data_IF_212826396856
#
_entry.id   IF_212826396856
#
_cell.length_a   1.000
_cell.length_b   1.000
_cell.length_c   1.000
_cell.angle_alpha   90.00
_cell.angle_beta   90.00
_cell.angle_gamma   90.00
#
_symmetry.space_group_name_H-M   'P 1'
#
loop_
_entity.id
_entity.type
_entity.pdbx_description
1 polymer ?
#
# COMPACT_ATOMS: atom_id res chain seq x y z
N UNK A 1 3.07 -0.80 -29.79
CA UNK A 1 1.86 -0.57 -29.85
C UNK A 1 0.89 0.58 -28.78
N UNK A 2 1.38 0.39 -27.47
CA UNK A 2 1.02 1.12 -26.34
C UNK A 2 0.50 2.35 -26.61
N UNK A 3 0.91 3.16 -28.07
CA UNK A 3 0.49 4.97 -28.31
C UNK A 3 0.30 4.70 -29.73
N UNK A 4 -0.24 3.54 -29.79
CA UNK A 4 -0.64 3.56 -31.32
C UNK A 4 -2.32 3.90 -31.54
N UNK A 5 -2.61 5.50 -32.15
CA UNK A 5 -3.66 5.86 -32.72
C UNK A 5 -4.10 5.73 -33.88
N UNK A 6 -3.50 5.03 -34.92
CA UNK A 6 -3.38 4.94 -36.30
C UNK A 6 -4.33 6.59 -36.80
N UNK A 7 -4.24 7.53 -36.25
CA UNK A 7 -4.86 9.22 -35.97
C UNK A 7 -4.73 9.67 -37.97
N UNK A 8 -4.16 9.17 -38.64
CA UNK A 8 -3.32 9.95 -40.07
C UNK A 8 -4.06 8.83 -40.95
N UNK A 9 -4.83 7.66 -40.51
CA UNK A 9 -4.83 6.73 -41.32
C UNK A 9 -5.90 5.56 -41.02
N UNK A 10 -7.43 5.83 -39.94
CA UNK A 10 -8.31 5.52 -39.49
C UNK A 10 -8.72 4.49 -40.05
N UNK A 11 -8.23 2.90 -39.76
CA UNK A 11 -8.82 1.46 -40.68
C UNK A 11 -10.15 0.71 -39.38
N UNK A 12 -10.21 1.27 -38.20
CA UNK A 12 -11.16 0.94 -37.40
C UNK A 12 -10.70 -0.09 -36.78
N UNK A 13 -9.15 -0.64 -36.82
CA UNK A 13 -9.11 -1.89 -35.82
C UNK A 13 -8.96 -1.61 -34.28
N UNK A 14 -7.91 -0.25 -34.22
CA UNK A 14 -7.98 -0.22 -33.08
C UNK A 14 -9.47 -0.05 -32.33
N UNK A 15 -10.46 0.67 -33.07
CA UNK A 15 -12.11 -0.18 -32.36
C UNK A 15 -12.35 -1.29 -31.84
N UNK A 16 -12.19 -2.04 -32.94
CA UNK A 16 -12.60 -3.56 -33.31
C UNK A 16 -11.93 -4.45 -32.16
N UNK A 17 -10.74 -4.11 -31.81
CA UNK A 17 -9.42 -4.48 -30.72
C UNK A 17 -9.12 -4.10 -29.70
N UNK A 18 -8.70 -3.27 -29.86
CA UNK A 18 -7.50 -2.75 -28.69
C UNK A 18 -8.41 -1.72 -27.82
N UNK A 19 -9.65 -0.85 -28.28
CA UNK A 19 -10.42 -0.40 -27.24
C UNK A 19 -11.36 -0.79 -26.94
N UNK A 20 -11.93 -2.24 -27.54
CA UNK A 20 -12.51 -3.54 -27.24
C UNK A 20 -12.60 -4.27 -26.01
N UNK A 21 -11.32 -4.60 -25.88
CA UNK A 21 -10.29 -5.58 -24.88
C UNK A 21 -10.31 -4.27 -23.54
N UNK A 22 -9.72 -3.18 -23.71
CA UNK A 22 -9.58 -2.39 -22.49
C UNK A 22 -10.73 -1.95 -21.93
N UNK A 23 -11.61 -1.96 -22.99
CA UNK A 23 -13.25 -1.89 -22.33
C UNK A 23 -13.94 -2.68 -21.57
N UNK A 24 -14.11 -3.87 -22.24
CA UNK A 24 -13.71 -5.25 -21.03
C UNK A 24 -13.02 -5.53 -20.07
N UNK A 25 -12.35 -5.41 -19.91
CA UNK A 25 -10.97 -5.58 -19.49
C UNK A 25 -11.60 -4.46 -17.59
N UNK A 26 -11.82 -3.63 -18.11
CA UNK A 26 -12.14 -2.25 -17.11
C UNK A 26 -13.58 -2.64 -16.91
N UNK A 27 -14.30 -2.94 -17.29
CA UNK A 27 -16.12 -3.62 -17.12
C UNK A 27 -15.71 -4.97 -16.25
N UNK A 28 -15.00 -5.53 -16.21
CA UNK A 28 -14.87 -6.87 -15.36
C UNK A 28 -13.84 -6.56 -13.66
N UNK A 29 -13.14 -5.17 -13.93
CA UNK A 29 -11.93 -4.96 -12.98
C UNK A 29 -12.90 -4.64 -11.39
N UNK A 30 -14.18 -5.19 -11.46
CA UNK A 30 -14.85 -4.72 -9.81
C UNK A 30 -14.62 -6.34 -9.71
N UNK A 31 -15.76 -7.29 -10.53
CA UNK A 31 -15.48 -8.44 -10.34
C UNK A 31 -13.91 -9.50 -9.75
N UNK A 32 -13.38 -9.10 -10.79
CA UNK A 32 -12.22 -9.76 -11.10
C UNK A 32 -11.05 -9.18 -9.73
N UNK A 33 -11.41 -7.75 -9.14
CA UNK A 33 -10.59 -7.23 -8.04
C UNK A 33 -11.07 -8.01 -7.09
N UNK A 34 -12.35 -7.79 -6.81
CA UNK A 34 -13.38 -8.55 -5.73
C UNK A 34 -12.84 -10.02 -4.93
N UNK A 35 -12.49 -10.47 -6.06
CA UNK A 35 -12.44 -12.22 -6.26
C UNK A 35 -10.44 -12.34 -5.88
N UNK A 36 -9.51 -11.51 -6.25
CA UNK A 36 -7.93 -11.74 -6.54
C UNK A 36 -8.07 -11.18 -5.24
N UNK A 37 -8.73 -9.94 -4.47
CA UNK A 37 -8.30 -9.03 -3.16
C UNK A 37 -8.95 -10.18 -2.07
N UNK A 38 -10.11 -11.27 -2.02
CA UNK A 38 -9.82 -12.39 -1.48
C UNK A 38 -9.65 -13.40 -1.09
N UNK A 39 -8.57 -13.60 -2.18
CA UNK A 39 -7.70 -14.95 -2.01
C UNK A 39 -6.55 -14.47 -1.80
N UNK A 40 -6.13 -13.08 -2.20
CA UNK A 40 -4.82 -12.83 -1.66
C UNK A 40 -4.79 -12.44 -0.15
N UNK A 41 -5.71 -12.55 0.68
CA UNK A 41 -5.39 -11.92 2.45
C UNK A 41 -4.46 -12.66 2.68
N UNK A 42 -3.44 -11.42 3.30
CA UNK A 42 -2.18 -11.95 4.27
C UNK A 42 -1.12 -11.81 2.87
N UNK A 43 -1.06 -12.05 1.75
CA UNK A 43 0.12 -11.62 0.74
C UNK A 43 1.15 -10.41 1.14
N UNK A 44 1.91 -9.98 1.30
CA UNK A 44 2.42 -8.37 0.70
C UNK A 44 2.30 -7.60 -0.71
N UNK A 45 1.92 -6.50 -0.59
CA UNK A 45 1.49 -5.88 -1.92
C UNK A 45 2.92 -6.38 -3.10
N UNK A 46 3.96 -6.88 -2.61
CA UNK A 46 4.70 -7.24 -3.83
C UNK A 46 4.73 -8.45 -4.62
N UNK A 47 3.97 -9.52 -3.47
CA UNK A 47 3.51 -11.07 -3.94
C UNK A 47 2.58 -10.69 -4.67
N UNK A 48 1.72 -10.49 -4.00
CA UNK A 48 0.30 -9.61 -4.85
C UNK A 48 0.23 -9.13 -6.40
N UNK A 49 1.20 -8.43 -6.78
CA UNK A 49 1.27 -7.34 -7.77
C UNK A 49 1.86 -8.45 -8.57
N UNK A 50 3.24 -9.04 -8.33
CA UNK A 50 3.64 -10.37 -9.12
C UNK A 50 3.20 -11.53 -9.74
N UNK A 51 2.22 -11.84 -8.35
CA UNK A 51 2.01 -13.11 -8.69
C UNK A 51 0.50 -12.86 -10.06
N UNK A 52 -0.58 -11.66 -9.78
CA UNK A 52 -1.46 -11.45 -10.61
C UNK A 52 -1.30 -10.57 -11.63
N UNK A 53 0.11 -10.39 -11.81
CA UNK A 53 0.48 -10.13 -13.61
C UNK A 53 1.54 -11.21 -13.83
N UNK A 54 2.08 -12.13 -13.24
CA UNK A 54 2.97 -12.95 -14.23
C UNK A 54 2.55 -14.02 -14.21
N UNK A 55 0.98 -14.68 -13.58
CA UNK A 55 0.41 -16.05 -13.49
C UNK A 55 -0.50 -15.97 -14.80
N UNK A 56 -1.43 -15.04 -14.70
CA UNK A 56 -2.06 -15.01 -16.22
C UNK A 56 -1.46 -15.00 -16.89
N UNK A 57 -0.64 -13.74 -17.36
CA UNK A 57 0.15 -13.27 -18.53
C UNK A 57 1.07 -14.72 -19.32
N UNK A 58 1.72 -15.14 -18.16
CA UNK A 58 2.55 -16.47 -18.61
C UNK A 58 1.40 -17.60 -19.09
N UNK A 59 -0.10 -17.64 -18.20
CA UNK A 59 -1.09 -18.82 -18.94
C UNK A 59 -1.60 -17.99 -20.27
N UNK A 60 -1.74 -17.09 -20.59
CA UNK A 60 -2.21 -16.51 -21.76
C UNK A 60 -1.04 -16.42 -22.61
N UNK A 61 0.60 -16.73 -22.66
CA UNK A 61 1.12 -16.46 -23.27
C UNK A 61 1.40 -18.31 -23.69
N UNK A 62 1.11 -19.13 -23.15
CA UNK A 62 0.21 -20.53 -23.62
C UNK A 62 -0.41 -20.33 -23.85
N UNK A 63 -1.33 -19.95 -24.07
CA UNK A 63 -2.75 -20.76 -24.37
C UNK A 63 -2.32 -20.27 -26.39
N UNK A 64 -2.26 -18.94 -26.20
CA UNK A 64 -2.07 -17.94 -27.25
C UNK A 64 -0.95 -18.71 -28.26
N UNK A 65 0.18 -18.69 -27.55
CA UNK A 65 1.04 -19.59 -28.08
C UNK A 65 1.08 -20.80 -28.68
N UNK A 66 0.17 -21.84 -28.01
CA UNK A 66 -0.55 -23.14 -28.53
C UNK A 66 -1.00 -23.29 -29.33
N UNK A 67 -2.33 -22.77 -29.05
CA UNK A 67 -3.67 -22.64 -29.71
C UNK A 67 -3.76 -21.82 -31.44
N UNK A 68 -3.15 -20.74 -31.08
CA UNK A 68 -2.64 -19.59 -31.78
C UNK A 68 -1.99 -20.02 -33.08
N UNK A 69 -0.85 -20.23 -32.57
CA UNK A 69 0.29 -21.12 -33.62
C UNK A 69 -0.45 -22.29 -34.16
N UNK A 70 -1.38 -23.47 -33.64
CA UNK A 70 -1.32 -24.33 -34.10
C UNK A 70 -2.88 -24.08 -35.30
N UNK A 71 -3.24 -22.86 -34.84
CA UNK A 71 -4.56 -22.26 -36.22
C UNK A 71 -3.71 -21.81 -37.24
N UNK A 72 -2.50 -20.73 -37.16
CA UNK A 72 -1.84 -20.48 -38.10
C UNK A 72 -1.34 -21.18 -38.86
N UNK A 73 -0.17 -22.71 -38.29
CA UNK A 73 0.34 -23.32 -38.86
C UNK A 73 -0.91 -23.88 -39.92
N UNK A 74 -1.90 -24.33 -39.45
CA UNK A 74 -2.94 -25.35 -40.59
C UNK A 74 -3.76 -24.08 -41.38
N UNK A 75 -3.63 -22.72 -41.70
CA UNK A 75 -4.17 -22.50 -42.70
C UNK A 75 -2.84 -21.92 -43.25
N UNK A 76 -1.64 -21.49 -43.25
CA UNK A 76 -0.48 -21.53 -43.93
C UNK A 76 0.06 -22.65 -44.48
N UNK A 77 0.50 -24.23 -43.65
CA UNK A 77 0.82 -24.84 -44.61
C UNK A 77 0.22 -26.39 -44.76
N UNK A 78 -1.40 -26.18 -44.25
CA UNK A 78 -2.22 -27.34 -44.46
C UNK A 78 -3.38 -27.01 -45.51
N UNK A 79 -3.23 -25.41 -46.19
CA UNK A 79 -4.14 -24.54 -47.14
C UNK A 79 -5.37 -24.67 -46.60
N UNK A 80 -5.60 -24.31 -45.36
CA UNK A 80 -7.17 -24.76 -44.72
C UNK A 80 -7.96 -23.10 -44.75
N UNK A 81 -7.97 -23.02 -45.77
CA UNK A 81 -9.13 -21.65 -46.09
C UNK A 81 -10.50 -21.84 -45.44
N UNK A 82 -11.07 -23.01 -45.13
CA UNK A 82 -12.31 -22.75 -44.72
C UNK A 82 -12.28 -22.05 -43.30
N UNK A 83 -11.21 -22.37 -42.49
CA UNK A 83 -11.03 -22.18 -41.16
C UNK A 83 -11.38 -20.01 -41.34
N UNK A 84 -10.19 -19.56 -42.40
CA UNK A 84 -10.47 -17.97 -42.75
C UNK A 84 -12.06 -17.54 -43.00
N UNK A 85 -12.38 -18.66 -43.91
CA UNK A 85 -14.26 -18.37 -44.57
C UNK A 85 -14.86 -18.10 -43.29
N UNK A 86 -14.71 -18.96 -42.18
CA UNK A 86 -15.73 -19.05 -40.90
C UNK A 86 -15.20 -18.31 -40.07
N UNK A 87 -14.02 -17.57 -39.56
CA UNK A 87 -13.50 -16.72 -38.74
C UNK A 87 -14.59 -15.49 -39.52
N UNK A 88 -14.58 -15.14 -40.71
CA UNK A 88 -14.66 -13.82 -41.60
C UNK A 88 -15.79 -13.48 -41.03
N UNK A 89 -17.24 -14.77 -41.72
CA UNK A 89 -18.53 -14.74 -41.14
C UNK A 89 -18.75 -15.06 -40.01
N UNK A 90 -18.25 -15.89 -39.13
CA UNK A 90 -18.73 -15.65 -37.69
C UNK A 90 -17.67 -16.38 -36.56
N UNK A 91 -16.84 -15.59 -35.91
CA UNK A 91 -16.21 -15.69 -34.99
C UNK A 91 -16.39 -16.61 -33.89
N UNK A 92 -17.93 -16.66 -33.52
CA UNK A 92 -18.11 -17.88 -32.55
C UNK A 92 -17.85 -18.80 -32.76
N UNK A 93 -18.09 -19.40 -34.16
CA UNK A 93 -17.37 -20.72 -34.78
C UNK A 93 -15.77 -21.27 -35.04
N UNK A 94 -15.08 -20.49 -35.20
CA UNK A 94 -13.96 -20.56 -35.58
C UNK A 94 -13.36 -21.39 -34.16
N UNK A 95 -13.50 -21.84 -33.08
CA UNK A 95 -12.76 -22.88 -32.38
C UNK A 95 -13.28 -24.14 -32.97
N UNK A 96 -14.84 -24.17 -32.98
CA UNK A 96 -15.29 -25.34 -33.34
C UNK A 96 -15.00 -25.94 -35.00
N UNK A 97 -14.74 -25.28 -35.94
CA UNK A 97 -14.08 -25.73 -36.79
C UNK A 97 -12.72 -25.73 -37.27
N UNK A 98 -11.91 -24.98 -36.40
CA UNK A 98 -10.84 -25.63 -36.03
C UNK A 98 -10.08 -26.89 -35.41
N UNK A 99 -11.22 -27.12 -34.63
CA UNK A 99 -11.28 -28.54 -33.61
C UNK A 99 -11.60 -29.71 -34.25
N UNK A 100 -12.81 -29.37 -35.59
CA UNK A 100 -13.32 -30.41 -36.33
C UNK A 100 -11.95 -30.78 -37.46
N UNK A 101 -10.90 -30.15 -37.37
CA UNK A 101 -9.47 -30.54 -38.23
C UNK A 101 -8.33 -31.19 -37.44
N UNK A 102 -8.99 -31.10 -36.14
CA UNK A 102 -7.75 -31.92 -35.30
C UNK A 102 -8.32 -33.80 -35.34
N UNK A 103 -7.20 -34.67 -34.87
CA UNK A 103 -7.93 -36.17 -34.53
C UNK A 103 -8.99 -36.10 -33.83
N UNK A 104 -9.81 -36.86 -33.69
CA UNK A 104 -11.09 -36.94 -32.40
C UNK A 104 -12.22 -35.64 -32.58
N UNK A 105 -12.04 -34.49 -33.82
CA UNK A 105 -13.02 -33.85 -33.73
C UNK A 105 -14.36 -33.37 -33.12
N UNK A 106 -14.89 -34.99 -33.24
CA UNK A 106 -16.12 -35.34 -32.18
C UNK A 106 -16.65 -35.09 -30.89
N UNK A 107 -15.08 -35.83 -30.28
CA UNK A 107 -14.88 -35.65 -29.34
C UNK A 107 -14.52 -34.46 -28.47
N UNK A 108 -13.65 -33.65 -29.55
CA UNK A 108 -12.90 -32.30 -29.15
C UNK A 108 -14.06 -31.17 -29.02
N UNK A 109 -14.67 -31.60 -30.05
CA UNK A 109 -16.24 -30.37 -30.34
C UNK A 109 -17.04 -30.56 -28.88
N UNK A 110 -17.12 -32.13 -28.72
CA UNK A 110 -18.69 -32.06 -27.40
C UNK A 110 -18.04 -31.26 -26.17
N UNK A 111 -16.43 -32.02 -25.81
CA UNK A 111 -15.79 -31.45 -25.08
C UNK A 111 -15.33 -29.88 -24.90
N UNK A 112 -15.16 -28.99 -25.58
CA UNK A 112 -15.40 -27.59 -25.97
C UNK A 112 -16.58 -26.84 -25.89
N UNK A 113 -17.53 -27.55 -26.34
CA UNK A 113 -19.25 -27.03 -25.82
C UNK A 113 -19.07 -27.76 -24.16
N UNK A 114 -19.25 -28.25 -23.81
CA UNK A 114 -19.06 -28.65 -21.92
C UNK A 114 -18.50 -27.57 -21.39
N UNK A 115 -16.72 -27.41 -22.05
CA UNK A 115 -16.43 -26.39 -21.55
C UNK A 115 -16.58 -25.01 -21.46
N UNK A 116 -16.92 -24.76 -22.61
CA UNK A 116 -17.79 -23.27 -22.94
C UNK A 116 -19.07 -23.45 -22.11
N UNK A 117 -20.14 -23.74 -21.91
CA UNK A 117 -21.49 -23.69 -21.06
C UNK A 117 -20.77 -23.78 -19.30
N UNK A 118 -20.11 -24.80 -18.85
CA UNK A 118 -19.26 -25.27 -17.70
C UNK A 118 -18.63 -23.31 -17.21
N UNK A 119 -17.69 -22.54 -18.11
CA UNK A 119 -17.18 -21.35 -18.21
C UNK A 119 -18.24 -20.20 -17.68
N UNK A 120 -19.43 -20.70 -18.75
CA UNK A 120 -20.38 -19.32 -19.29
C UNK A 120 -21.35 -19.40 -17.64
N UNK A 121 -21.17 -20.79 -16.91
CA UNK A 121 -22.49 -20.96 -15.98
C UNK A 121 -21.30 -20.17 -14.68
N UNK A 122 -20.15 -20.27 -14.39
CA UNK A 122 -19.86 -20.53 -13.63
C UNK A 122 -19.17 -18.73 -13.36
N UNK A 123 -19.02 -18.47 -14.93
CA UNK A 123 -19.20 -16.69 -14.60
C UNK A 123 -20.34 -16.04 -14.56
N UNK A 124 -21.01 -16.51 -14.80
CA UNK A 124 -22.49 -15.84 -14.07
C UNK A 124 -22.91 -16.19 -13.23
N UNK A 125 -22.66 -17.10 -12.23
CA UNK A 125 -23.16 -16.96 -11.25
C UNK A 125 -22.04 -15.87 -9.98
N UNK A 126 -20.29 -16.21 -10.67
CA UNK A 126 -19.78 -15.32 -9.98
C UNK A 126 -19.98 -13.49 -10.28
N UNK A 127 -20.44 -13.34 -11.28
CA UNK A 127 -20.77 -11.85 -11.70
C UNK A 127 -21.97 -11.52 -10.62
N UNK A 128 -22.76 -12.35 -10.44
CA UNK A 128 -24.12 -12.34 -10.21
C UNK A 128 -24.27 -12.46 -8.69
N UNK A 129 -22.95 -13.04 -7.87
CA UNK A 129 -23.05 -12.79 -6.45
C UNK A 129 -21.51 -11.49 -6.16
N UNK A 130 -21.26 -10.85 -7.16
CA UNK A 130 -20.55 -9.88 -7.16
C UNK A 130 -20.92 -8.74 -7.59
N UNK A 131 -22.36 -8.16 -8.37
CA UNK A 131 -23.50 -7.57 -7.81
C UNK A 131 -24.21 -7.70 -7.03
N UNK A 132 -24.87 -8.69 -6.56
CA UNK A 132 -25.03 -8.59 -5.47
C UNK A 132 -24.88 -8.03 -4.14
N UNK A 133 -23.27 -8.71 -4.09
CA UNK A 133 -22.67 -8.19 -2.49
C UNK A 133 -22.48 -6.61 -2.91
N UNK A 134 -22.30 -5.62 -3.93
CA UNK A 134 -22.27 -4.34 -4.37
C UNK A 134 -23.44 -3.46 -3.74
N UNK A 135 -24.69 -4.34 -4.00
CA UNK A 135 -26.03 -3.19 -4.08
C UNK A 135 -26.86 -4.44 -2.62
N UNK A 136 -25.86 -5.04 -1.52
CA UNK A 136 -26.52 -5.37 -0.36
C UNK A 136 -25.95 -4.24 0.62
N UNK A 137 -27.17 -4.20 1.68
CA UNK A 137 -26.74 -3.40 2.44
C UNK A 137 -25.56 -4.37 3.52
N UNK A 138 -26.28 -5.74 3.60
CA UNK A 138 -25.03 -6.38 4.89
C UNK A 138 -24.12 -7.20 4.10
N UNK A 139 -23.12 -8.10 4.66
CA UNK A 139 -22.36 -9.04 3.45
C UNK A 139 -23.05 -10.51 3.11
N UNK A 140 -24.26 -10.82 4.05
CA UNK A 140 -25.38 -11.72 3.85
C UNK A 140 -26.52 -11.00 2.99
N UNK A 141 -26.74 -11.07 1.70
CA UNK A 141 -27.70 -11.10 1.22
C UNK A 141 -28.51 -12.19 1.24
N UNK A 142 -30.13 -11.51 0.80
CA UNK A 142 -30.77 -12.64 0.78
C UNK A 142 -30.87 -13.26 -0.88
N UNK A 143 -31.04 -14.77 -0.54
CA UNK A 143 -30.95 -15.33 -1.70
C UNK A 143 -31.80 -15.10 -2.81
N UNK A 144 -33.23 -14.15 -3.07
CA UNK A 144 -33.93 -13.53 -3.93
C UNK A 144 -33.23 -12.34 -4.56
N UNK A 145 -32.02 -11.77 -3.88
CA UNK A 145 -31.48 -10.81 -4.45
C UNK A 145 -30.37 -11.10 -5.26
N UNK A 146 -29.78 -12.30 -5.15
CA UNK A 146 -28.96 -13.00 -6.33
C UNK A 146 -29.51 -13.25 -7.34
N UNK A 147 -30.86 -14.40 -6.92
CA UNK A 147 -31.47 -14.76 -8.01
C UNK A 147 -32.03 -13.54 -9.38
N UNK A 148 -32.55 -12.43 -8.46
CA UNK A 148 -32.97 -11.16 -9.53
C UNK A 148 -31.75 -10.71 -10.08
N UNK A 149 -30.58 -10.57 -9.83
CA UNK A 149 -29.53 -10.01 -10.39
C UNK A 149 -29.17 -11.28 -11.74
N UNK A 150 -29.17 -12.62 -10.95
CA UNK A 150 -28.69 -13.67 -12.14
C UNK A 150 -29.96 -13.60 -13.41
N UNK A 151 -31.13 -13.87 -13.18
CA UNK A 151 -32.15 -13.34 -14.05
C UNK A 151 -32.28 -12.22 -15.09
N UNK A 152 -32.09 -11.22 -14.09
CA UNK A 152 -31.62 -10.16 -15.11
C UNK A 152 -30.56 -9.70 -16.41
N UNK A 153 -29.31 -10.52 -15.82
CA UNK A 153 -28.05 -10.11 -16.93
C UNK A 153 -28.61 -11.43 -17.56
N UNK A 154 -29.18 -12.67 -17.28
CA UNK A 154 -29.45 -13.43 -18.34
C UNK A 154 -30.77 -12.93 -19.54
N UNK A 155 -31.41 -12.16 -18.88
CA UNK A 155 -32.74 -11.10 -19.57
C UNK A 155 -32.06 -10.69 -20.84
N UNK A 156 -31.11 -9.52 -20.23
CA UNK A 156 -30.26 -8.82 -20.94
C UNK A 156 -29.15 -9.29 -21.90
N UNK A 157 -28.93 -10.09 -21.61
CA UNK A 157 -27.90 -10.83 -22.48
C UNK A 157 -28.71 -11.35 -23.79
N UNK A 158 -30.08 -12.32 -23.53
CA UNK A 158 -30.70 -12.76 -24.56
C UNK A 158 -31.31 -11.04 -25.08
N UNK A 159 -31.50 -10.42 -24.70
CA UNK A 159 -32.27 -8.82 -25.53
C UNK A 159 -30.93 -8.46 -26.54
N UNK A 160 -29.59 -8.18 -26.22
CA UNK A 160 -28.42 -7.98 -26.94
C UNK A 160 -28.29 -8.67 -27.74
N UNK A 161 -28.28 -9.89 -27.50
CA UNK A 161 -27.88 -10.96 -28.85
C UNK A 161 -29.17 -11.07 -29.64
N UNK A 162 -30.40 -10.65 -29.57
CA UNK A 162 -31.28 -10.87 -30.29
C UNK A 162 -31.56 -9.81 -31.29
N UNK A 163 -30.96 -8.15 -30.48
CA UNK A 163 -31.24 -6.93 -31.58
C UNK A 163 -30.32 -7.10 -32.40
N UNK A 164 -28.81 -7.06 -31.87
CA UNK A 164 -27.59 -6.98 -32.52
C UNK A 164 -26.68 -7.78 -32.47
N UNK A 165 -26.77 -8.93 -32.10
CA UNK A 165 -26.08 -10.10 -31.83
C UNK A 165 -24.63 -9.33 -30.93
N UNK A 166 -23.27 -10.24 -31.55
CA UNK A 166 -21.76 -9.82 -30.96
C UNK A 166 -21.77 -8.18 -30.94
N UNK A 167 -22.18 -7.64 -32.25
CA UNK A 167 -21.63 -6.14 -32.59
C UNK A 167 -22.51 -4.96 -31.15
N UNK A 168 -23.73 -5.51 -31.38
CA UNK A 168 -24.83 -4.76 -29.94
C UNK A 168 -23.65 -5.03 -28.62
N UNK A 169 -23.29 -5.83 -28.27
CA UNK A 169 -22.56 -6.80 -27.00
C UNK A 169 -21.20 -6.22 -27.27
N UNK A 170 -20.41 -5.67 -28.21
CA UNK A 170 -19.42 -4.72 -27.79
C UNK A 170 -19.62 -3.49 -27.68
N UNK A 171 -20.23 -3.22 -27.92
CA UNK A 171 -20.85 -1.52 -28.26
C UNK A 171 -21.08 -1.23 -26.22
N UNK A 172 -22.02 -2.07 -26.27
CA UNK A 172 -22.33 -2.05 -24.88
C UNK A 172 -21.62 -1.80 -23.90
N UNK A 173 -20.61 -2.62 -24.13
CA UNK A 173 -19.29 -2.87 -23.51
C UNK A 173 -18.47 -1.73 -23.34
N UNK A 174 -17.82 -1.16 -24.22
CA UNK A 174 -17.81 0.16 -24.57
C UNK A 174 -18.38 1.27 -23.89
N UNK A 175 -19.40 1.26 -23.96
CA UNK A 175 -20.26 2.30 -23.49
C UNK A 175 -20.41 2.29 -21.81
N UNK A 176 -20.52 1.21 -21.38
CA UNK A 176 -20.43 0.36 -19.97
C UNK A 176 -18.63 1.32 -19.44
N UNK A 177 -18.13 0.70 -19.97
CA UNK A 177 -16.43 0.92 -19.08
C UNK A 177 -15.91 2.03 -19.21
N UNK A 178 -16.52 3.34 -20.31
CA UNK A 178 -16.09 4.30 -20.13
C UNK A 178 -16.60 5.45 -18.55
N UNK A 179 -17.29 5.48 -18.71
CA UNK A 179 -17.94 5.92 -17.16
C UNK A 179 -17.34 5.17 -16.05
N UNK A 180 -16.87 3.79 -15.86
CA UNK A 180 -16.31 2.77 -14.88
C UNK A 180 -14.65 3.73 -15.21
N UNK A 181 -13.73 3.65 -15.68
CA UNK A 181 -13.00 4.41 -15.92
C UNK A 181 -12.61 5.58 -15.09
N UNK A 182 -13.45 6.61 -15.32
CA UNK A 182 -13.49 7.54 -13.93
C UNK A 182 -13.66 6.90 -12.86
N UNK A 183 -14.13 6.30 -12.50
CA UNK A 183 -14.31 5.22 -11.50
C UNK A 183 -12.90 4.46 -10.90
N UNK A 184 -12.04 4.12 -11.64
CA UNK A 184 -11.12 3.30 -11.75
C UNK A 184 -9.59 4.23 -11.28
N UNK A 185 -9.88 5.45 -11.50
CA UNK A 185 -8.55 6.71 -11.81
C UNK A 185 -9.46 7.15 -10.47
N UNK A 186 -9.91 7.29 -9.69
CA UNK A 186 -10.34 8.13 -8.70
C UNK A 186 -9.92 6.83 -7.58
N UNK A 187 -10.08 5.08 -7.97
CA UNK A 187 -9.61 4.45 -7.11
C UNK A 187 -8.38 4.10 -6.93
N UNK A 188 -7.70 4.64 -7.73
CA UNK A 188 -6.39 4.41 -8.03
C UNK A 188 -5.28 5.60 -7.44
N UNK A 189 -6.34 7.12 -7.19
CA UNK A 189 -5.72 7.97 -6.68
C UNK A 189 -6.57 7.32 -5.15
N UNK A 190 -6.78 7.22 -4.67
CA UNK A 190 -7.60 7.10 -3.52
C UNK A 190 -6.28 5.53 -2.54
N UNK A 191 -6.41 4.57 -3.59
CA UNK A 191 -5.12 3.93 -3.05
C UNK A 191 -4.05 4.45 -2.65
N UNK A 192 -2.75 5.54 -3.61
CA UNK A 192 -2.01 6.24 -3.32
C UNK A 192 -1.97 6.88 -2.14
N UNK A 193 -3.18 7.49 -1.79
CA UNK A 193 -3.22 8.42 -0.83
C UNK A 193 -3.50 7.68 0.67
N UNK A 194 -4.20 6.19 0.49
CA UNK A 194 -4.27 5.40 1.52
C UNK A 194 -3.12 4.77 1.81
N UNK A 195 -1.97 4.53 0.85
CA UNK A 195 -0.83 3.99 0.90
C UNK A 195 0.51 4.97 1.78
N UNK A 196 0.36 5.93 1.37
CA UNK A 196 0.90 7.24 1.82
C UNK A 196 0.38 7.33 3.46
N UNK A 197 -0.37 7.11 3.56
CA UNK A 197 -0.88 7.06 4.98
C UNK A 197 -0.76 6.48 6.01
N UNK A 198 -0.48 4.81 5.56
CA UNK A 198 -0.07 3.77 6.29
C UNK A 198 1.47 3.81 6.43
N UNK A 199 2.00 4.18 5.20
CA UNK A 199 3.72 4.41 5.43
C UNK A 199 4.00 5.33 6.47
N UNK A 200 3.52 6.68 6.18
CA UNK A 200 3.64 7.83 7.65
C UNK A 200 3.13 7.18 8.96
N UNK A 201 1.92 6.14 8.71
CA UNK A 201 1.76 5.94 9.93
C UNK A 201 2.95 4.88 10.78
N UNK A 202 3.29 4.11 9.82
CA UNK A 202 4.26 3.14 10.26
C UNK A 202 5.37 4.00 10.75
N UNK A 203 6.05 4.92 9.94
CA UNK A 203 7.07 5.74 10.43
C UNK A 203 6.64 6.27 11.60
N UNK A 204 5.60 7.11 12.04
CA UNK A 204 5.70 7.64 12.94
C UNK A 204 5.78 6.90 14.28
N UNK A 205 5.42 5.53 14.03
CA UNK A 205 5.33 4.32 15.07
C UNK A 205 6.62 3.79 15.63
N UNK A 206 7.50 3.88 14.60
CA UNK A 206 9.21 4.01 14.53
C UNK A 206 9.48 4.71 15.45
N UNK A 207 9.04 5.97 14.34
CA UNK A 207 10.25 7.53 15.47
C UNK A 207 9.47 7.84 16.63
N UNK A 208 8.15 7.51 16.77
CA UNK A 208 7.93 7.42 18.65
C UNK A 208 8.67 6.38 19.63
N UNK A 209 9.53 7.62 19.73
CA UNK A 209 10.41 6.87 20.97
C UNK A 209 9.49 6.67 22.36
N UNK A 210 9.42 5.38 22.46
CA UNK A 210 8.89 5.39 24.06
C UNK A 210 9.72 5.82 25.01
N UNK A 211 9.13 6.32 25.83
CA UNK A 211 10.21 7.03 27.09
C UNK A 211 10.38 6.04 28.01
N UNK A 212 11.57 6.31 28.01
CA UNK A 212 12.63 4.87 28.48
C UNK A 212 11.85 4.74 29.79
N UNK A 213 12.00 3.38 30.03
CA UNK A 213 11.25 3.05 31.70
C UNK A 213 12.48 2.73 32.56
N UNK A 214 12.52 3.44 33.28
CA UNK A 214 13.02 3.25 34.72
C UNK A 214 13.21 2.39 35.07
N UNK A 215 14.26 1.08 35.27
CA UNK A 215 14.59 -0.21 35.76
C UNK A 215 14.02 -0.27 37.06
N UNK A 216 14.83 0.66 38.18
CA UNK A 216 14.65 1.01 39.38
C UNK A 216 13.54 2.19 39.76
N UNK A 217 11.97 1.90 40.53
CA UNK A 217 11.22 3.00 40.91
C UNK A 217 9.92 3.38 39.61
N UNK A 218 9.83 2.04 39.20
CA UNK A 218 8.97 2.73 37.58
C UNK A 218 7.97 3.09 37.79
N UNK A 219 7.73 4.56 37.13
CA UNK A 219 6.89 5.45 37.04
C UNK A 219 5.32 4.99 36.55
N UNK A 220 4.05 5.46 37.04
CA UNK A 220 2.84 4.78 37.19
C UNK A 220 2.64 5.31 36.10
N UNK A 221 1.56 4.54 35.79
CA UNK A 221 1.08 4.48 34.04
C UNK A 221 0.69 5.53 34.00
N UNK A 222 -0.72 6.82 35.04
CA UNK A 222 -0.87 7.83 35.24
C UNK A 222 0.43 8.82 35.15
N UNK A 223 1.44 8.60 35.63
CA UNK A 223 2.47 9.61 35.80
C UNK A 223 3.12 9.68 34.08
N UNK A 224 3.28 8.27 33.11
CA UNK A 224 3.83 8.32 31.85
C UNK A 224 2.24 9.06 31.04
N UNK A 225 1.17 8.40 31.36
CA UNK A 225 0.14 9.70 30.68
C UNK A 225 0.14 11.06 31.06
N UNK A 226 0.42 11.28 32.12
CA UNK A 226 0.96 13.06 32.22
C UNK A 226 1.81 13.45 30.94
N UNK A 227 3.29 12.54 30.67
CA UNK A 227 4.03 12.84 29.96
C UNK A 227 3.67 13.19 28.29
N UNK A 228 2.26 12.11 28.07
CA UNK A 228 2.39 11.72 26.70
C UNK A 228 1.17 12.81 26.43
N UNK A 229 1.07 13.36 27.54
CA UNK A 229 -0.07 14.69 27.12
C UNK A 229 0.29 16.20 27.05
N UNK A 230 2.11 16.22 26.77
CA UNK A 230 3.03 17.21 26.11
C UNK A 230 1.79 18.77 26.77
N UNK A 231 1.98 19.01 28.29
CA UNK A 231 1.33 19.86 28.72
C UNK A 231 2.27 21.09 28.47
N UNK A 232 1.55 22.04 27.99
CA UNK A 232 2.11 23.29 27.85
C UNK A 232 3.23 23.88 28.88
N UNK A 233 4.48 23.83 28.78
CA UNK A 233 5.32 24.47 29.76
C UNK A 233 6.16 26.01 29.18
N UNK A 234 6.08 26.46 30.45
CA UNK A 234 7.08 27.79 29.94
C UNK A 234 8.39 27.78 30.12
N UNK A 235 9.33 28.71 29.51
CA UNK A 235 10.51 28.76 29.18
C UNK A 235 11.31 28.85 30.48
N UNK A 236 10.82 29.36 31.26
CA UNK A 236 11.61 29.27 32.87
C UNK A 236 11.45 28.37 33.66
N UNK A 237 10.35 27.22 33.39
CA UNK A 237 10.15 25.99 33.66
C UNK A 237 11.33 25.01 33.18
N UNK A 238 11.26 24.95 31.68
CA UNK A 238 11.96 24.02 31.22
C UNK A 238 13.46 24.50 31.51
N UNK A 239 14.06 25.72 31.66
CA UNK A 239 15.57 25.68 32.07
C UNK A 239 15.56 25.63 33.75
N UNK A 240 14.66 26.12 34.62
CA UNK A 240 14.97 25.02 35.55
C UNK A 240 15.10 23.53 35.72
N UNK A 241 14.18 23.23 34.92
CA UNK A 241 14.39 21.87 34.73
C UNK A 241 16.04 21.06 34.53
N UNK A 242 16.12 21.63 33.33
CA UNK A 242 17.70 21.71 32.27
C UNK A 242 19.07 21.72 33.30
N UNK A 243 18.80 22.81 34.38
CA UNK A 243 20.33 23.40 35.53
C UNK A 243 19.64 22.27 36.60
N UNK A 244 18.79 21.99 37.39
CA UNK A 244 18.77 20.99 38.22
C UNK A 244 18.81 19.41 38.23
N UNK A 245 17.98 18.84 36.85
CA UNK A 245 17.68 17.59 36.54
C UNK A 245 19.02 17.17 35.66
N UNK A 246 18.88 17.48 34.91
CA UNK A 246 19.68 17.14 33.63
C UNK A 246 21.30 17.45 33.68
N UNK A 247 21.43 18.36 35.00
CA UNK A 247 22.68 19.00 35.24
C UNK A 247 23.48 17.49 36.05
N UNK A 248 21.99 17.17 36.99
CA UNK A 248 22.78 15.91 38.00
C UNK A 248 22.90 14.81 37.12
N UNK A 249 22.46 14.55 36.48
CA UNK A 249 22.12 13.35 35.31
C UNK A 249 23.58 13.12 34.71
N UNK A 250 23.82 14.32 34.17
CA UNK A 250 25.00 14.36 33.62
C UNK A 250 26.83 14.34 34.50
N UNK A 251 26.10 14.94 35.64
CA UNK A 251 27.75 14.78 36.43
C UNK A 251 27.11 13.63 36.79
N UNK A 252 26.49 12.52 37.32
CA UNK A 252 26.46 11.18 37.97
C UNK A 252 27.26 10.45 36.41
N UNK A 253 26.86 10.58 34.84
CA UNK A 253 27.31 9.77 33.92
C UNK A 253 28.86 10.15 33.96
N UNK A 254 28.79 11.42 33.93
CA UNK A 254 30.82 11.81 34.04
C UNK A 254 31.49 11.42 34.88
N UNK A 255 31.05 11.10 36.44
CA UNK A 255 31.76 10.41 37.74
C UNK A 255 31.93 9.10 36.96
N UNK A 256 30.58 8.76 36.40
CA UNK A 256 31.50 6.61 36.20
C UNK A 256 31.81 6.64 34.52
N UNK A 257 31.82 7.81 33.91
CA UNK A 257 32.84 7.23 32.59
C UNK A 257 34.18 7.88 33.26
N UNK A 258 34.23 8.57 33.88
CA UNK A 258 35.56 9.26 34.30
C UNK A 258 36.60 8.03 35.14
N UNK A 259 35.83 7.03 36.18
CA UNK A 259 35.85 5.59 36.68
C UNK A 259 36.32 4.81 35.99
N UNK A 260 35.93 5.19 34.57
CA UNK A 260 36.65 4.05 33.30
C UNK A 260 37.26 4.86 32.39
N UNK A 261 38.56 5.74 32.79
CA UNK A 261 39.03 6.51 32.12
C UNK A 261 39.04 7.08 31.06
N UNK A 262 37.31 7.80 30.81
CA UNK A 262 37.46 8.14 29.56
C UNK A 262 37.35 9.66 30.11
N UNK A 263 37.44 10.66 29.06
CA UNK A 263 37.54 12.09 28.86
C UNK A 263 35.99 13.04 28.89
N UNK A 264 35.76 13.52 29.93
CA UNK A 264 33.67 14.14 29.78
C UNK A 264 34.14 15.15 30.57
N UNK A 265 33.23 15.88 29.22
CA UNK A 265 33.54 17.66 29.81
C UNK A 265 31.90 17.94 29.91
N UNK A 266 31.49 18.71 30.47
CA UNK A 266 30.03 19.18 30.35
C UNK A 266 30.35 20.84 30.74
N UNK A 267 29.10 21.59 29.58
CA UNK A 267 29.25 22.83 29.16
C UNK A 267 27.70 23.16 29.15
N UNK A 268 27.46 24.57 29.50
CA UNK A 268 26.52 25.04 29.37
C UNK A 268 26.13 25.46 27.92
N UNK A 269 25.56 25.50 26.83
CA UNK A 269 25.76 26.34 26.04
C UNK A 269 23.92 27.01 25.66
N UNK A 270 23.86 27.63 24.62
CA UNK A 270 22.57 28.39 24.55
C UNK A 270 21.25 27.93 24.55
N UNK A 271 21.08 27.81 25.14
CA UNK A 271 19.47 27.83 26.00
C UNK A 271 19.46 26.31 26.48
N UNK A 272 20.89 25.81 27.17
CA UNK A 272 20.80 24.44 27.48
C UNK A 272 22.40 23.90 27.99
N UNK A 273 22.17 22.91 28.22
CA UNK A 273 23.06 21.85 28.59
C UNK A 273 23.44 20.86 27.34
N UNK A 274 24.99 20.81 27.49
CA UNK A 274 25.82 19.61 26.71
C UNK A 274 26.70 18.73 28.00
N UNK A 275 26.07 17.29 27.55
CA UNK A 275 27.67 16.45 27.73
C UNK A 275 28.51 15.87 25.98
N UNK A 276 30.03 15.97 26.58
CA UNK A 276 30.77 15.55 25.64
C UNK A 276 31.43 14.58 26.09
N UNK A 277 31.68 13.44 25.48
CA UNK A 277 32.48 12.20 25.97
C UNK A 277 33.48 12.18 24.74
N UNK A 278 35.23 12.66 25.13
CA UNK A 278 36.16 12.39 24.40
C UNK A 278 36.37 10.76 23.82
N UNK A 279 36.96 10.44 22.91
CA UNK A 279 36.52 9.17 22.24
C UNK A 279 38.48 9.43 21.19
N UNK A 280 39.15 10.58 21.51
CA UNK A 280 40.60 10.84 20.99
C UNK A 280 40.42 11.34 19.33
N UNK A 281 40.87 9.98 18.87
CA UNK A 281 41.04 10.07 17.34
C UNK A 281 39.74 9.94 16.63
N UNK A 282 38.64 9.18 17.25
CA UNK A 282 37.30 8.76 17.00
C UNK A 282 36.39 9.71 16.92
N UNK A 283 35.28 10.09 16.59
CA UNK A 283 34.03 10.83 16.39
C UNK A 283 33.15 10.74 17.84
N UNK A 284 33.49 12.23 18.49
CA UNK A 284 33.38 12.28 19.79
C UNK A 284 31.98 12.29 20.23
N UNK A 285 30.99 11.77 20.87
CA UNK A 285 29.64 11.67 21.72
C UNK A 285 29.17 12.73 22.43
N UNK A 286 28.33 13.54 21.85
CA UNK A 286 27.52 14.53 22.10
C UNK A 286 26.33 14.17 22.48
N UNK A 287 25.63 15.04 24.10
CA UNK A 287 24.75 14.61 24.27
C UNK A 287 24.20 16.03 24.86
N UNK A 288 23.06 16.95 24.42
CA UNK A 288 22.59 17.90 24.78
C UNK A 288 21.26 18.38 25.24
N UNK A 289 20.70 18.81 25.88
CA UNK A 289 19.03 18.83 26.19
C UNK A 289 19.19 21.03 26.29
N UNK A 290 18.02 21.10 25.49
CA UNK A 290 18.17 22.31 24.90
C UNK A 290 16.64 22.98 24.91
N UNK A 291 16.37 24.06 25.86
CA UNK A 291 15.16 24.81 25.45
C UNK A 291 14.77 25.64 23.95
N UNK A 292 13.42 24.80 23.68
CA UNK A 292 13.21 24.89 22.24
C UNK A 292 11.39 24.95 22.28
N UNK A 293 11.00 26.35 21.58
CA UNK A 293 9.62 26.57 21.13
C UNK A 293 9.18 25.98 20.46
N UNK A 294 7.98 25.17 20.77
CA UNK A 294 7.16 24.35 20.14
C UNK A 294 5.60 24.82 19.99
N UNK A 295 4.93 24.17 19.08
CA UNK A 295 3.58 24.50 18.81
C UNK A 295 2.75 23.09 19.69
N UNK A 296 1.42 23.29 20.72
CA UNK A 296 1.12 22.24 20.74
C UNK A 296 0.38 21.60 19.93
N UNK A 297 -0.14 20.10 20.13
CA UNK A 297 -0.85 19.77 18.93
C UNK A 297 -1.94 20.38 18.85
N UNK A 298 -2.67 20.57 17.64
CA UNK A 298 -4.19 21.13 18.00
C UNK A 298 -5.11 20.40 18.17
N UNK A 299 -5.31 19.02 18.57
CA UNK A 299 -6.33 17.64 19.01
C UNK A 299 -6.07 18.22 20.88
N UNK A 300 -5.15 18.41 21.72
CA UNK A 300 -4.97 18.56 23.17
C UNK A 300 -5.48 20.13 23.53
N UNK A 301 -5.54 21.08 22.52
CA UNK A 301 -6.19 22.30 23.14
C UNK A 301 -7.80 22.21 23.06
N UNK A 302 -8.31 22.30 24.37
CA UNK A 302 -10.09 22.48 24.30
C UNK A 302 -10.32 23.67 23.59
N UNK A 303 -10.77 24.46 22.86
CA UNK A 303 -11.40 25.74 22.08
C UNK A 303 -11.31 27.40 22.38
N UNK A 304 -10.99 26.68 24.00
CA UNK A 304 -11.24 27.90 24.84
C UNK A 304 -9.44 28.64 25.51
N UNK A 305 -8.49 27.97 25.04
CA UNK A 305 -7.09 27.94 25.63
C UNK A 305 -6.19 28.42 24.49
N UNK A 306 -6.45 28.89 23.39
CA UNK A 306 -5.65 29.35 22.53
C UNK A 306 -5.41 30.61 22.47
N UNK A 307 -4.73 30.93 23.78
CA UNK A 307 -4.09 32.48 24.62
C UNK A 307 -2.34 31.88 23.95
N UNK A 308 -2.05 32.99 23.19
CA UNK A 308 -0.66 33.34 22.83
C UNK A 308 0.23 33.56 23.79
N UNK A 309 0.44 32.03 24.50
CA UNK A 309 1.56 31.45 24.98
C UNK A 309 2.60 30.99 24.21
N UNK A 310 4.17 31.63 24.37
CA UNK A 310 5.18 30.94 23.79
C UNK A 310 5.53 29.89 24.50
N UNK A 311 5.35 27.98 24.00
CA UNK A 311 5.23 26.99 24.65
C UNK A 311 7.01 26.39 24.35
N UNK A 312 7.93 26.27 25.79
CA UNK A 312 8.70 25.32 25.82
C UNK A 312 8.47 23.65 25.53
N UNK A 313 9.80 23.15 25.13
CA UNK A 313 9.90 21.92 25.34
C UNK A 313 11.54 21.85 25.82
N UNK A 314 12.16 20.43 26.45
CA UNK A 314 13.07 20.51 27.13
C UNK A 314 13.75 19.35 25.57
N UNK A 315 14.44 19.92 24.69
CA UNK A 315 14.46 18.54 23.31
C UNK A 315 16.19 18.19 23.76
N UNK A 316 15.83 17.09 23.36
CA UNK A 316 17.44 16.38 22.72
C UNK A 316 18.18 16.57 21.66
N UNK A 317 19.56 16.90 21.31
CA UNK A 317 20.31 17.43 20.74
C UNK A 317 21.27 16.26 20.80
N UNK A 318 21.34 15.15 20.08
CA UNK A 318 23.08 14.67 19.37
C UNK A 318 23.92 15.22 18.35
N UNK A 319 25.24 14.55 17.97
CA UNK A 319 26.10 15.47 17.02
C UNK A 319 24.95 15.55 16.03
N UNK A 320 24.66 14.72 15.69
CA UNK A 320 23.90 14.27 14.62
C UNK A 320 21.88 15.09 14.06
N UNK A 321 21.92 16.02 14.89
CA UNK A 321 21.32 17.09 15.32
C UNK A 321 20.13 16.68 16.42
N UNK A 322 18.84 17.77 16.12
CA UNK A 322 17.53 17.08 17.19
C UNK A 322 16.91 16.20 16.98
N UNK A 323 16.53 15.00 18.02
CA UNK A 323 15.77 14.03 18.12
C UNK A 323 14.75 14.32 17.93
N UNK A 324 13.95 15.37 18.29
CA UNK A 324 12.27 15.81 18.15
C UNK A 324 11.93 15.43 19.48
N UNK A 325 12.14 14.82 20.30
CA UNK A 325 11.57 13.94 22.06
C UNK A 325 12.05 15.03 22.95
N UNK A 326 10.96 15.49 23.85
CA UNK A 326 10.93 15.85 25.09
C UNK A 326 11.08 15.72 25.89
N UNK A 327 11.87 15.63 26.75
CA UNK A 327 12.54 14.68 28.25
C UNK A 327 12.00 15.64 29.27
N UNK A 328 11.32 16.68 28.85
CA UNK A 328 10.33 17.35 30.33
C UNK A 328 10.04 16.10 31.22
N UNK A 329 10.07 16.61 32.57
CA UNK A 329 9.30 15.63 33.20
C UNK A 329 9.86 14.60 33.51
N UNK A 330 10.97 13.83 32.93
CA UNK A 330 11.56 12.35 33.01
C UNK A 330 12.43 12.88 34.36
N UNK A 331 12.68 11.58 34.95
CA UNK A 331 13.58 12.05 36.31
C UNK A 331 14.89 11.68 35.69
N UNK A 332 15.90 11.85 36.82
CA UNK A 332 17.13 11.18 36.40
C UNK A 332 17.85 9.65 35.89
N UNK A 333 16.84 9.01 36.23
CA UNK A 333 17.53 7.75 35.94
C UNK A 333 16.59 7.44 34.58
N UNK A 334 15.22 7.61 34.37
CA UNK A 334 15.12 7.99 32.55
C UNK A 334 15.80 8.71 31.72
N UNK A 335 16.67 9.84 32.20
CA UNK A 335 17.78 10.73 31.80
C UNK A 335 18.59 10.08 31.63
N UNK A 336 19.99 9.56 32.25
CA UNK A 336 20.33 8.56 32.74
C UNK A 336 20.32 6.81 31.64
N UNK A 337 19.10 6.31 31.41
CA UNK A 337 18.73 5.47 30.85
C UNK A 337 18.77 5.88 29.36
N UNK A 338 18.49 6.81 28.94
CA UNK A 338 18.29 7.49 27.73
C UNK A 338 19.86 7.94 26.78
N UNK A 339 20.97 9.08 27.82
CA UNK A 339 22.25 8.68 27.73
C UNK A 339 22.74 7.67 27.48
N UNK A 340 22.65 6.48 28.07
CA UNK A 340 23.47 4.89 27.85
C UNK A 340 23.29 4.47 26.31
N UNK A 341 21.81 4.58 26.72
CA UNK A 341 21.07 4.07 25.09
C UNK A 341 21.66 4.65 23.79
N UNK A 342 21.49 5.73 23.91
CA UNK A 342 22.53 6.77 23.04
C UNK A 342 23.97 6.40 22.86
N UNK A 343 24.63 6.08 23.93
CA UNK A 343 26.44 6.06 23.67
C UNK A 343 26.16 4.70 23.30
N UNK A 344 25.27 3.63 23.65
CA UNK A 344 26.01 2.13 22.79
C UNK A 344 25.29 2.40 21.50
N UNK A 345 24.40 2.88 21.16
CA UNK A 345 24.53 3.49 19.95
C UNK A 345 25.69 4.05 19.25
N UNK A 346 26.02 5.03 19.26
CA UNK A 346 27.20 5.56 19.28
C UNK A 346 28.24 4.69 19.39
N UNK A 347 28.43 3.90 20.17
CA UNK A 347 29.72 3.06 19.74
C UNK A 347 29.59 1.40 19.30
N UNK A 348 28.02 1.43 18.77
CA UNK A 348 28.13 0.70 17.32
C UNK A 348 28.48 0.96 16.50
N UNK A 349 28.02 2.21 16.04
CA UNK A 349 28.61 3.37 14.77
C UNK A 349 30.09 3.34 14.55
N UNK A 350 30.64 3.64 15.59
CA UNK A 350 32.28 3.62 15.41
C UNK A 350 32.57 2.40 15.46
N UNK A 351 32.34 1.14 15.55
CA UNK A 351 32.58 -0.34 15.31
C UNK A 351 32.33 -0.22 13.51
N UNK A 352 31.14 0.46 13.47
CA UNK A 352 30.91 0.09 11.68
C UNK A 352 31.68 0.53 10.96
N UNK A 353 32.51 2.08 11.55
CA UNK A 353 32.89 2.62 10.39
C UNK A 353 34.57 2.44 10.69
N UNK A 354 34.82 1.78 11.71
CA UNK A 354 36.23 1.26 11.10
C UNK A 354 36.72 -0.44 11.09
N UNK A 355 35.15 -1.16 10.61
CA UNK A 355 35.38 -2.15 10.24
C UNK A 355 35.12 -2.42 8.61
#
# INVERSE_FOLDING_TARGET
MTFNLYAYQPNGWIGGWTILYWAWWISWSPFVGMFIARVSRGRTIREFIVGVLLIPTGFTIIWMGFLGNAALFSIIHEHQTTLIQAVQQDSSVALFEFLGHLPWSGVMNILATILVVLFFVTSADSGALVTDYLTAKTENSPTWQRLFWTVLMAVLAIILLLVGGLAALQSSIIMSALPFTVVMLLMSWGLIKALHLDVTKMIAIQEARITPRAIHNPRSWQQRLGLIMHYPHSEEEVKKYIEKQVSRAFENIQHEFRRRHLEVSISEVEDGMQLRVDHHHEINFIYKVVSRETVPPSFLIGRTEAEDGQYFQAEVFLREGGQNYDVMDWTQEDLIQDIIDQYERHLHFLNIVRS
#
